data_IF_820692539393
#
_entry.id   IF_820692539393
#
_cell.length_a   1.000
_cell.length_b   1.000
_cell.length_c   1.000
_cell.angle_alpha   90.00
_cell.angle_beta   90.00
_cell.angle_gamma   90.00
#
_symmetry.space_group_name_H-M   'P 1'
#
loop_
_entity.id
_entity.type
_entity.pdbx_description
1 polymer ?
#
# COMPACT_ATOMS: atom_id res chain seq x y z
N UNK A 1 -16.19 -5.67 36.25
CA UNK A 1 -16.88 -6.50 34.79
C UNK A 1 -16.77 -5.32 33.54
N UNK A 2 -15.86 -4.79 33.33
CA UNK A 2 -15.38 -3.73 32.28
C UNK A 2 -15.71 -3.81 30.79
N UNK A 3 -17.00 -3.58 30.06
CA UNK A 3 -17.25 -4.36 28.95
C UNK A 3 -16.30 -3.92 27.75
N UNK A 4 -15.85 -4.70 27.10
CA UNK A 4 -14.89 -4.79 26.13
C UNK A 4 -15.76 -4.39 24.92
N UNK A 5 -15.80 -2.82 24.49
CA UNK A 5 -16.68 -2.39 23.22
C UNK A 5 -15.88 -2.93 22.43
N UNK A 6 -16.00 -3.87 21.53
CA UNK A 6 -15.89 -4.35 20.17
C UNK A 6 -15.87 -3.09 19.14
N UNK A 7 -15.46 -2.26 19.27
CA UNK A 7 -15.66 -1.42 17.96
C UNK A 7 -15.08 -2.40 16.79
N UNK A 8 -16.60 -2.74 16.42
CA UNK A 8 -16.50 -3.54 15.12
C UNK A 8 -16.14 -2.65 13.67
N UNK A 9 -15.05 -3.31 13.07
CA UNK A 9 -14.45 -2.95 12.16
C UNK A 9 -15.43 -3.19 11.11
N UNK A 10 -16.10 -1.75 10.78
CA UNK A 10 -16.98 -2.29 9.27
C UNK A 10 -16.12 -1.74 8.59
N UNK A 11 -16.01 -3.09 7.74
CA UNK A 11 -15.34 -2.99 6.37
C UNK A 11 -16.57 -2.46 5.49
N UNK A 12 -16.42 -1.03 5.38
CA UNK A 12 -17.18 -0.24 4.17
C UNK A 12 -16.12 -1.26 3.04
N UNK A 13 -16.66 -1.23 1.95
CA UNK A 13 -16.41 -2.01 1.19
C UNK A 13 -16.48 -0.16 -0.29
N UNK A 14 -16.03 0.64 0.18
CA UNK A 14 -15.75 1.29 -0.40
C UNK A 14 -14.27 0.99 -1.75
N UNK A 15 -15.13 1.08 -2.76
CA UNK A 15 -13.81 0.63 -4.12
C UNK A 15 -12.35 1.48 -3.95
N UNK A 16 -11.83 2.03 -2.42
CA UNK A 16 -11.01 2.42 -2.24
C UNK A 16 -9.62 1.42 -1.74
N UNK A 17 -8.67 1.46 -2.06
CA UNK A 17 -7.15 0.43 -1.23
C UNK A 17 -7.08 1.20 0.15
N UNK A 18 -7.22 0.16 1.11
CA UNK A 18 -6.56 0.74 2.73
C UNK A 18 -5.31 0.77 2.66
N UNK A 19 -4.90 1.65 3.20
CA UNK A 19 -3.28 2.18 3.15
C UNK A 19 -2.91 1.96 4.98
N UNK A 20 -3.60 1.44 5.42
CA UNK A 20 -3.77 1.06 6.95
C UNK A 20 -3.41 -0.61 7.16
N UNK A 21 -2.94 -1.05 8.24
CA UNK A 21 -2.24 -2.27 8.96
C UNK A 21 -2.66 -2.07 10.48
N UNK A 22 -3.09 -3.45 10.52
CA UNK A 22 -2.97 -3.98 11.67
C UNK A 22 -1.99 -4.26 12.82
N UNK A 23 -1.86 -3.65 13.65
CA UNK A 23 -0.84 -4.42 14.79
C UNK A 23 -1.49 -6.00 15.23
N UNK A 24 -0.35 -6.87 14.58
CA UNK A 24 -0.96 -8.10 15.06
C UNK A 24 -0.75 -8.89 16.90
N UNK A 25 -0.54 -7.99 17.92
CA UNK A 25 -0.12 -8.16 19.01
C UNK A 25 -1.47 -7.55 20.29
N UNK A 26 -1.60 -6.04 19.74
CA UNK A 26 -2.62 -5.43 19.91
C UNK A 26 -3.60 -5.30 19.43
N UNK A 27 -4.16 -5.30 18.17
CA UNK A 27 -5.07 -5.01 17.23
C UNK A 27 -5.44 -3.73 16.75
N UNK A 28 -4.32 -2.75 17.51
CA UNK A 28 -4.34 -1.23 17.14
C UNK A 28 -3.94 -0.90 15.32
N UNK A 29 -4.64 0.07 14.78
CA UNK A 29 -4.82 0.02 13.50
C UNK A 29 -3.71 1.35 13.09
N UNK A 30 -3.01 1.17 12.85
CA UNK A 30 -1.59 2.10 12.52
C UNK A 30 -1.87 2.50 10.82
N UNK A 31 -0.64 3.53 10.20
CA UNK A 31 -0.77 3.63 8.95
C UNK A 31 0.30 2.68 8.45
N UNK A 32 0.28 2.37 7.46
CA UNK A 32 0.90 1.05 6.78
C UNK A 32 1.93 1.72 6.69
N UNK A 33 2.98 2.65 6.30
CA UNK A 33 4.61 3.45 6.50
C UNK A 33 4.73 3.42 7.87
N UNK A 34 3.88 3.41 8.91
CA UNK A 34 4.59 3.58 10.16
C UNK A 34 5.80 2.03 10.76
N UNK A 35 6.91 2.35 11.64
CA UNK A 35 7.59 1.47 11.86
C UNK A 35 7.36 0.48 12.81
N UNK A 36 6.58 1.13 13.68
CA UNK A 36 6.02 0.57 15.39
C UNK A 36 4.48 0.78 15.46
N UNK A 37 4.00 0.00 16.45
CA UNK A 37 2.61 0.41 16.41
C UNK A 37 2.62 1.89 17.68
N UNK A 38 2.06 2.19 17.14
CA UNK A 38 1.74 3.64 17.69
C UNK A 38 1.09 3.50 19.16
N UNK A 39 0.46 2.11 19.81
CA UNK A 39 0.03 1.82 20.61
C UNK A 39 1.06 1.45 21.67
N UNK A 40 1.13 -0.10 21.29
CA UNK A 40 1.89 -1.10 22.29
C UNK A 40 3.46 -0.40 21.48
N UNK A 41 4.02 -0.31 20.60
CA UNK A 41 5.32 0.00 20.45
C UNK A 41 5.83 -0.98 19.92
N UNK A 42 5.35 -2.32 19.54
CA UNK A 42 5.91 -3.40 18.72
C UNK A 42 6.47 -3.09 16.85
N UNK A 43 7.16 -3.37 16.77
CA UNK A 43 7.43 -3.44 15.42
C UNK A 43 6.50 -3.87 14.35
N UNK A 44 6.12 -2.95 13.24
CA UNK A 44 5.55 -3.61 12.58
C UNK A 44 5.88 -4.08 11.68
N UNK A 45 5.83 -5.24 10.66
CA UNK A 45 6.23 -5.56 9.36
C UNK A 45 7.40 -4.79 8.40
N UNK A 46 8.19 -5.37 8.05
CA UNK A 46 9.20 -5.32 6.91
C UNK A 46 8.51 -4.30 5.99
N UNK A 47 9.40 -2.92 4.92
CA UNK A 47 8.86 -2.83 3.96
C UNK A 47 8.18 -3.60 2.66
N UNK A 48 8.99 -5.03 2.12
CA UNK A 48 8.50 -5.64 1.84
C UNK A 48 7.44 -6.16 1.67
N UNK A 49 7.29 -6.48 2.72
CA UNK A 49 5.93 -7.52 3.42
C UNK A 49 5.04 -6.39 3.74
N UNK A 50 4.93 -5.29 3.55
CA UNK A 50 4.11 -4.22 3.44
C UNK A 50 3.69 -3.93 2.22
N UNK A 51 4.69 -4.07 1.22
CA UNK A 51 4.79 -3.23 -0.36
C UNK A 51 3.74 -4.87 -0.67
N UNK A 52 4.32 -6.08 -0.38
CA UNK A 52 3.08 -7.22 -0.60
C UNK A 52 1.92 -6.80 -0.35
N UNK A 53 1.62 -6.43 0.91
CA UNK A 53 0.23 -6.84 1.36
C UNK A 53 -0.33 -5.16 0.66
N UNK A 54 0.02 -4.04 0.70
CA UNK A 54 -1.24 -3.37 -0.34
C UNK A 54 -0.88 -3.47 -1.71
N UNK A 55 -0.04 -4.19 -2.54
CA UNK A 55 0.05 -4.53 -4.03
C UNK A 55 -1.33 -5.96 -4.12
N UNK A 56 -1.34 -6.75 -3.26
CA UNK A 56 -2.30 -7.44 -3.01
C UNK A 56 -4.23 -7.20 -2.72
N UNK A 57 -4.24 -5.96 -2.06
CA UNK A 57 -5.15 -5.38 -2.08
C UNK A 57 -5.51 -4.20 -3.37
N UNK A 58 -4.52 -3.14 -3.91
CA UNK A 58 -4.59 -3.00 -4.64
C UNK A 58 -5.20 -4.23 -6.20
N UNK A 59 -5.10 -5.31 -6.22
CA UNK A 59 -5.27 -6.63 -7.16
C UNK A 59 -6.70 -6.61 -6.91
N UNK A 60 -6.98 -6.75 -5.77
CA UNK A 60 -8.48 -7.06 -5.13
C UNK A 60 -9.14 -5.79 -5.63
N UNK A 61 -8.63 -4.90 -5.93
CA UNK A 61 -9.73 -3.48 -6.23
C UNK A 61 -9.84 -3.33 -7.90
N UNK A 62 -8.46 -3.74 -8.00
CA UNK A 62 -9.02 -3.86 -10.06
C UNK A 62 -9.46 -4.75 -10.21
N UNK A 63 -9.80 -6.08 -9.57
CA UNK A 63 -10.77 -7.28 -9.73
C UNK A 63 -11.87 -6.82 -9.64
N UNK A 64 -12.31 -5.54 -8.94
CA UNK A 64 -13.87 -4.79 -8.91
C UNK A 64 -14.17 -3.98 -9.75
N UNK A 65 -13.09 -3.43 -10.41
CA UNK A 65 -13.12 -2.60 -11.39
C UNK A 65 -12.59 -1.01 -10.86
N UNK A 66 -12.11 -0.94 -9.54
CA UNK A 66 -11.43 0.27 -9.56
C UNK A 66 -10.01 0.09 -9.74
N UNK A 67 -9.92 1.54 -9.95
CA UNK A 67 -8.57 2.46 -10.81
C UNK A 67 -7.80 2.58 -9.53
N UNK A 68 -6.63 2.16 -9.65
CA UNK A 68 -5.07 1.92 -9.20
C UNK A 68 -4.20 1.51 -9.95
N UNK A 69 -3.01 2.49 -9.87
CA UNK A 69 -2.01 2.22 -10.31
C UNK A 69 -0.65 1.64 -10.00
N UNK A 70 -0.46 0.35 -10.62
CA UNK A 70 0.58 -0.64 -9.62
C UNK A 70 1.46 -1.18 -10.34
N UNK A 71 2.39 0.02 -11.25
CA UNK A 71 3.52 0.25 -11.92
C UNK A 71 4.32 1.09 -11.57
N UNK A 72 5.53 0.86 -11.38
CA UNK A 72 6.34 2.03 -11.54
C UNK A 72 7.47 2.51 -12.55
N UNK A 73 7.31 3.78 -12.99
CA UNK A 73 8.34 4.37 -14.27
C UNK A 73 10.07 3.87 -14.02
N UNK A 74 10.65 3.63 -14.63
CA UNK A 74 11.99 3.53 -14.91
C UNK A 74 12.92 4.96 -15.04
N UNK A 75 13.45 5.78 -13.96
CA UNK A 75 13.51 7.19 -13.96
C UNK A 75 14.94 7.34 -15.14
N UNK A 76 15.59 6.60 -15.82
CA UNK A 76 16.31 6.59 -16.47
C UNK A 76 15.84 6.30 -18.13
N UNK A 77 15.04 5.29 -18.19
CA UNK A 77 14.35 5.24 -19.79
C UNK A 77 12.96 5.65 -19.57
N UNK A 78 12.33 5.79 -19.04
CA UNK A 78 10.98 6.03 -18.75
C UNK A 78 10.12 4.82 -18.82
N UNK A 79 10.42 3.72 -19.08
CA UNK A 79 10.31 2.08 -19.51
C UNK A 79 8.94 1.88 -17.97
N UNK A 80 7.65 1.51 -18.13
CA UNK A 80 6.99 1.13 -17.43
C UNK A 80 7.28 -0.10 -16.99
N UNK A 81 7.34 -0.23 -15.37
CA UNK A 81 7.64 -1.85 -14.85
C UNK A 81 6.83 -2.45 -13.81
N UNK A 82 6.46 -3.57 -13.35
CA UNK A 82 5.41 -3.93 -12.67
C UNK A 82 6.23 -3.65 -10.96
N UNK A 83 5.27 -2.70 -10.26
CA UNK A 83 5.85 -2.28 -8.48
C UNK A 83 6.50 -3.48 -7.87
N UNK A 84 6.48 -4.80 -8.24
CA UNK A 84 7.54 -5.69 -7.90
C UNK A 84 8.78 -5.73 -8.25
N UNK A 85 8.82 -5.42 -9.62
CA UNK A 85 10.00 -5.22 -10.51
C UNK A 85 11.31 -4.90 -9.71
N UNK A 86 12.60 -5.66 -9.25
CA UNK A 86 13.58 -4.93 -8.76
C UNK A 86 14.54 -4.28 -9.38
N UNK A 87 14.74 -4.51 -10.83
CA UNK A 87 15.31 -3.79 -11.76
C UNK A 87 14.32 -3.09 -13.36
N UNK A 88 14.36 -2.35 -13.91
CA UNK A 88 14.22 -2.20 -15.15
C UNK A 88 13.89 -3.12 -16.21
N UNK A 89 12.69 -3.46 -16.51
CA UNK A 89 12.97 -4.34 -17.58
C UNK A 89 13.27 -4.40 -19.20
N UNK A 90 13.67 -3.31 -19.20
CA UNK A 90 14.29 -2.43 -20.67
C UNK A 90 15.73 -3.44 -20.50
N UNK A 91 15.97 -4.36 -21.42
CA UNK A 91 17.22 -5.21 -21.66
C UNK A 91 18.11 -4.14 -21.85
N UNK A 92 18.39 -2.85 -22.34
CA UNK A 92 18.85 -2.14 -22.72
C UNK A 92 19.66 -0.92 -21.43
N UNK A 93 18.67 -0.88 -20.42
CA UNK A 93 18.49 -0.25 -19.21
C UNK A 93 18.82 -0.63 -17.83
N UNK A 94 18.42 -1.67 -17.83
CA UNK A 94 18.88 -2.39 -16.69
C UNK A 94 18.95 -1.92 -14.96
N UNK A 95 18.84 -0.47 -15.19
CA UNK A 95 18.63 0.17 -13.73
C UNK A 95 18.03 -0.73 -12.53
N UNK A 96 18.22 -0.32 -11.56
CA UNK A 96 18.15 -0.50 -10.43
C UNK A 96 16.65 0.26 -10.27
N UNK A 97 15.25 -0.14 -9.77
CA UNK A 97 14.06 0.30 -9.70
C UNK A 97 14.29 1.38 -8.29
N UNK A 98 13.27 1.51 -7.49
CA UNK A 98 13.20 2.28 -6.43
C UNK A 98 13.08 0.97 -5.68
N UNK A 99 13.52 0.84 -4.03
CA UNK A 99 13.54 -0.18 -3.53
C UNK A 99 12.15 -0.14 -2.70
N UNK A 100 11.88 -1.61 -2.41
CA UNK A 100 10.70 -1.74 -1.73
C UNK A 100 9.83 0.01 -0.41
N UNK A 101 10.65 0.14 0.21
CA UNK A 101 10.41 1.26 1.22
C UNK A 101 10.03 2.46 0.22
N UNK A 102 10.63 2.62 -0.79
CA UNK A 102 10.55 4.46 -1.62
C UNK A 102 9.21 3.85 -2.71
N UNK A 103 8.91 2.56 -2.61
CA UNK A 103 7.48 1.64 -3.92
C UNK A 103 6.46 2.16 -2.90
N UNK A 104 6.56 1.50 -1.43
CA UNK A 104 4.80 1.88 -0.54
C UNK A 104 5.16 2.69 -0.35
N UNK A 105 6.47 4.01 -0.25
CA UNK A 105 5.76 5.11 -0.23
C UNK A 105 4.93 5.91 -1.09
N UNK A 106 5.38 5.66 -2.44
CA UNK A 106 4.98 6.14 -3.98
C UNK A 106 3.37 5.31 -3.62
N UNK A 107 3.16 3.98 -3.60
CA UNK A 107 1.60 3.56 -3.92
C UNK A 107 0.83 4.11 -3.32
N UNK A 108 1.31 4.15 -1.42
CA UNK A 108 0.41 4.82 -0.58
C UNK A 108 0.22 6.41 -0.70
N UNK A 109 1.25 7.14 -1.38
CA UNK A 109 0.66 8.35 -1.95
C UNK A 109 -0.09 8.22 -3.03
N UNK A 110 -0.48 7.41 -4.39
CA UNK A 110 -0.93 7.42 -4.67
C UNK A 110 -2.60 6.90 -4.74
N UNK A 111 -2.76 6.05 -4.23
CA UNK A 111 -3.87 5.81 -3.45
C UNK A 111 -4.54 6.95 -2.51
N UNK A 112 -3.90 7.49 -1.67
CA UNK A 112 -4.49 9.02 -0.46
C UNK A 112 -4.90 9.88 -2.31
N UNK A 113 -4.14 10.19 -3.32
CA UNK A 113 -4.53 10.94 -3.94
C UNK A 113 -5.81 10.77 -4.68
N UNK A 114 -6.09 9.06 -5.15
CA UNK A 114 -7.17 8.63 -6.11
C UNK A 114 -8.46 9.10 -4.83
N UNK A 115 -8.45 8.69 -3.39
CA UNK A 115 -9.41 9.45 -2.63
C UNK A 115 -9.88 10.82 -2.20
N UNK A 116 -8.64 11.53 -2.32
CA UNK A 116 -9.03 12.87 -2.07
C UNK A 116 -9.33 13.63 -3.54
N UNK A 117 -9.54 13.11 -4.81
CA UNK A 117 -9.87 13.31 -6.13
C UNK A 117 -11.53 13.50 -5.85
N UNK A 118 -12.11 14.45 -6.78
CA UNK A 118 -13.30 14.81 -6.78
C UNK A 118 -14.05 13.49 -7.37
N UNK A 119 -15.32 12.81 -7.04
CA UNK A 119 -15.65 11.81 -8.09
C UNK A 119 -16.40 13.41 -9.22
N UNK A 120 -16.25 12.41 -10.60
CA UNK A 120 -16.74 13.17 -11.73
C UNK A 120 -18.35 13.28 -11.51
N UNK A 121 -19.00 14.43 -11.74
CA UNK A 121 -20.65 14.22 -11.74
C UNK A 121 -21.17 13.77 -12.44
#
# INVERSE_FOLDING_TARGET
MVLVELHQATWSTSGTVSTRLVCQVCNFLNSIIDTHCGHCRTPLPGATAKLKILLKRVEVVQSKGGASDAAVVCQVCETLNAMADAVCRDPDCKESLPNDAEKLCILVRRIELVKEAPQPA
#
